data_IF_537664304773
#
_entry.id   IF_537664304773
#
_cell.length_a   1.000
_cell.length_b   1.000
_cell.length_c   1.000
_cell.angle_alpha   90.00
_cell.angle_beta   90.00
_cell.angle_gamma   90.00
#
_symmetry.space_group_name_H-M   'P 1'
#
loop_
_entity.id
_entity.type
_entity.pdbx_description
1 polymer ?
#
# COMPACT_ATOMS: atom_id res chain seq x y z
N UNK A 1 -9.50 10.99 5.67
CA UNK A 1 -9.21 11.00 4.00
C UNK A 1 -8.97 11.69 3.19
N UNK A 2 -8.40 11.43 2.55
CA UNK A 2 -7.40 10.64 1.38
C UNK A 2 -8.09 11.41 -0.45
N UNK A 3 -7.55 12.76 -0.55
CA UNK A 3 -7.97 13.39 -1.93
C UNK A 3 -6.81 13.34 -2.82
N UNK A 4 -6.69 12.40 -4.57
CA UNK A 4 -6.00 12.42 -4.94
C UNK A 4 -6.41 12.91 -6.44
N UNK A 5 -5.64 14.24 -6.51
CA UNK A 5 -5.73 14.64 -8.31
C UNK A 5 -4.42 14.85 -8.90
N UNK A 6 -4.00 14.06 -9.66
CA UNK A 6 -2.61 14.18 -10.06
C UNK A 6 -2.58 13.56 -11.85
N UNK A 7 -1.45 14.10 -12.25
CA UNK A 7 -1.62 14.66 -13.66
C UNK A 7 0.34 14.11 -14.12
N UNK A 8 0.41 13.02 -15.07
CA UNK A 8 1.21 12.38 -15.47
C UNK A 8 1.75 12.24 -17.18
N UNK A 9 2.39 12.48 -17.63
CA UNK A 9 3.44 11.77 -18.79
C UNK A 9 4.15 11.36 -18.62
N UNK A 10 4.59 9.61 -19.02
CA UNK A 10 5.32 8.97 -18.71
C UNK A 10 5.86 7.98 -20.29
N UNK A 11 6.74 9.07 -21.19
CA UNK A 11 6.60 8.29 -22.33
C UNK A 11 5.21 8.82 -23.43
N UNK A 12 4.52 7.41 -23.64
CA UNK A 12 3.23 7.45 -24.71
C UNK A 12 2.28 7.72 -23.57
N UNK A 13 2.40 7.15 -22.46
CA UNK A 13 1.95 6.75 -21.37
C UNK A 13 1.01 7.71 -20.63
N UNK A 14 -0.23 8.54 -20.78
CA UNK A 14 -0.73 10.05 -19.93
C UNK A 14 -1.53 9.28 -18.48
N UNK A 15 -1.42 9.61 -17.72
CA UNK A 15 -2.12 9.68 -16.26
C UNK A 15 -2.81 11.10 -16.24
N UNK A 16 -4.69 10.66 -15.70
CA UNK A 16 -5.41 11.88 -15.13
C UNK A 16 -5.98 11.41 -13.97
N UNK A 17 -5.92 11.26 -13.01
CA UNK A 17 -6.38 10.77 -11.93
C UNK A 17 -6.79 11.41 -10.86
N UNK A 18 -8.37 11.25 -10.80
CA UNK A 18 -9.09 12.12 -9.18
C UNK A 18 -9.72 11.39 -8.91
N UNK A 19 -9.64 11.10 -7.49
CA UNK A 19 -10.49 10.47 -6.73
C UNK A 19 -10.40 11.20 -5.04
N UNK A 20 -11.01 10.48 -4.28
CA UNK A 20 -11.60 10.78 -2.66
C UNK A 20 -11.57 9.54 -2.09
N UNK A 21 -10.71 9.50 -1.17
CA UNK A 21 -12.19 8.07 -0.33
C UNK A 21 -11.74 8.40 1.38
N UNK A 22 -12.50 8.14 1.96
CA UNK A 22 -12.67 8.21 3.30
C UNK A 22 -12.82 7.07 3.96
N UNK A 23 -12.80 5.94 3.21
CA UNK A 23 -12.87 4.31 3.49
C UNK A 23 -11.34 4.06 4.06
N UNK A 24 -11.42 3.25 5.15
CA UNK A 24 -10.03 2.50 6.06
C UNK A 24 -9.20 2.14 5.03
N UNK A 25 -10.17 0.86 3.83
CA UNK A 25 -9.71 0.23 2.92
C UNK A 25 -9.88 0.37 1.20
N UNK A 26 -8.86 1.03 1.04
CA UNK A 26 -9.33 1.97 -0.83
C UNK A 26 -8.34 0.63 -1.63
N UNK A 27 -9.32 -0.42 -2.38
CA UNK A 27 -8.26 -1.01 -3.39
C UNK A 27 -8.36 -0.04 -4.59
N UNK A 28 -7.16 0.12 -5.37
CA UNK A 28 -6.44 0.60 -6.45
C UNK A 28 -6.44 -0.64 -7.38
N UNK A 29 -7.83 -0.66 -8.25
CA UNK A 29 -7.86 -2.20 -9.07
C UNK A 29 -8.12 -1.93 -11.00
N UNK A 30 -7.83 -2.79 -11.61
CA UNK A 30 -7.67 -2.72 -12.91
C UNK A 30 -6.86 -3.56 -13.78
N UNK A 31 -6.55 -3.40 -15.23
CA UNK A 31 -5.28 -4.35 -15.83
C UNK A 31 -4.36 -3.85 -15.38
N UNK A 32 -3.02 -4.74 -15.83
CA UNK A 32 -1.57 -4.33 -16.11
C UNK A 32 -1.16 -3.02 -16.37
N UNK A 33 -1.07 -2.42 -16.16
CA UNK A 33 -0.05 -1.35 -17.10
C UNK A 33 -1.27 -0.11 -16.78
N UNK A 34 -2.91 0.20 -16.31
CA UNK A 34 -3.68 0.64 -15.76
C UNK A 34 -2.33 2.17 -15.04
N UNK A 35 -1.36 1.84 -14.58
CA UNK A 35 -0.82 3.10 -13.83
C UNK A 35 -0.88 3.27 -12.28
N UNK A 36 -1.48 2.15 -11.81
CA UNK A 36 -1.84 1.63 -10.31
C UNK A 36 -0.48 2.17 -9.64
N UNK A 37 0.81 1.29 -9.86
CA UNK A 37 1.86 1.33 -9.10
C UNK A 37 2.60 3.04 -9.04
N UNK A 38 2.22 3.66 -10.57
CA UNK A 38 2.60 4.73 -10.40
C UNK A 38 1.91 5.81 -9.97
N UNK A 39 0.80 5.84 -9.94
CA UNK A 39 -0.19 6.20 -8.95
C UNK A 39 0.31 6.25 -7.62
N UNK A 40 0.42 5.29 -6.75
CA UNK A 40 0.97 4.86 -5.43
C UNK A 40 2.22 5.40 -5.13
N UNK A 41 2.68 5.08 -6.09
CA UNK A 41 4.23 6.14 -6.39
C UNK A 41 4.04 7.46 -6.35
N UNK A 42 3.31 8.20 -6.65
CA UNK A 42 2.93 9.53 -6.84
C UNK A 42 2.50 9.91 -5.76
N UNK A 43 1.55 9.38 -4.99
CA UNK A 43 1.03 9.59 -3.95
C UNK A 43 2.16 9.36 -2.34
N UNK A 44 2.99 8.42 -2.63
CA UNK A 44 4.10 8.56 -1.90
C UNK A 44 5.69 9.42 -2.00
N UNK A 45 5.27 10.10 -2.89
CA UNK A 45 6.30 11.31 -2.92
C UNK A 45 7.86 10.06 -4.12
N UNK A 46 7.48 8.94 -4.58
CA UNK A 46 8.47 8.22 -4.72
C UNK A 46 8.66 8.72 -6.39
N UNK A 47 7.44 9.11 -7.17
CA UNK A 47 7.72 9.75 -8.45
C UNK A 47 6.43 11.51 -8.03
N UNK A 48 7.25 11.80 -9.12
CA UNK A 48 6.60 13.57 -8.83
C UNK A 48 5.39 13.67 -9.98
N UNK A 49 4.08 13.47 -9.52
CA UNK A 49 2.95 14.20 -10.88
C UNK A 49 3.90 15.15 -11.67
N UNK A 50 3.13 15.56 -12.50
CA UNK A 50 3.26 16.79 -13.42
C UNK A 50 2.65 17.88 -13.07
N UNK A 51 1.61 17.66 -12.74
CA UNK A 51 0.29 18.41 -12.10
C UNK A 51 -0.56 17.94 -11.35
N UNK A 52 -1.16 18.85 -10.20
CA UNK A 52 -2.86 18.43 -9.58
C UNK A 52 -1.75 18.27 -8.15
N UNK A 53 -2.89 17.84 -7.21
CA UNK A 53 -2.69 17.90 -5.20
C UNK A 53 -3.03 16.62 -5.04
N UNK A 54 -2.23 15.93 -4.23
CA UNK A 54 -2.46 14.91 -3.49
C UNK A 54 -2.47 15.54 -1.89
N UNK A 55 -3.59 15.19 -0.92
CA UNK A 55 -3.69 15.43 0.45
C UNK A 55 -4.54 14.45 1.15
N UNK A 56 -3.80 14.14 2.62
CA UNK A 56 -3.73 13.22 3.38
C UNK A 56 -4.87 13.96 4.66
N UNK A 57 -5.94 13.83 5.33
CA UNK A 57 -6.46 14.32 6.42
C UNK A 57 -5.99 16.12 6.40
N UNK A 58 -6.37 16.55 5.64
CA UNK A 58 -5.91 18.10 5.32
C UNK A 58 -4.78 18.67 5.06
N UNK A 59 -3.68 18.00 5.22
CA UNK A 59 -2.35 17.82 4.77
C UNK A 59 -2.11 17.70 3.27
N UNK A 60 -1.60 18.89 2.99
CA UNK A 60 -1.27 18.98 1.72
C UNK A 60 0.41 18.25 1.77
N UNK A 61 0.43 17.23 0.29
CA UNK A 61 1.44 16.32 0.44
C UNK A 61 2.10 17.05 -1.26
N UNK A 62 1.48 17.05 -2.06
CA UNK A 62 1.72 17.40 -3.13
C UNK A 62 0.87 18.72 -3.90
N UNK A 63 1.09 19.76 -4.39
CA UNK A 63 0.19 20.75 -4.76
C UNK A 63 1.16 21.53 -5.74
N UNK A 64 1.13 21.46 -7.27
CA UNK A 64 1.63 22.05 -8.02
C UNK A 64 1.51 23.64 -8.26
N UNK A 65 0.26 24.02 -7.93
CA UNK A 65 -0.45 25.43 -8.27
C UNK A 65 0.55 26.35 -6.95
N UNK A 66 0.24 25.45 -5.65
CA UNK A 66 1.21 25.92 -4.61
C UNK A 66 2.62 25.87 -4.31
N UNK A 67 3.14 25.08 -5.05
CA UNK A 67 4.53 24.92 -5.38
C UNK A 67 5.03 24.10 -4.20
N UNK A 68 4.22 23.18 -3.65
CA UNK A 68 4.32 22.50 -2.14
C UNK A 68 4.75 21.19 -3.08
N UNK A 69 5.83 20.16 -2.51
CA UNK A 69 6.52 19.51 -3.14
C UNK A 69 6.71 18.32 -1.97
N UNK A 70 6.12 17.88 -0.74
CA UNK A 70 7.11 17.05 0.11
C UNK A 70 7.62 15.87 -0.11
N UNK A 71 8.73 16.12 0.52
CA UNK A 71 9.89 14.44 -0.07
C UNK A 71 9.39 13.30 0.95
N UNK A 72 9.37 12.12 0.38
CA UNK A 72 8.88 11.02 0.39
C UNK A 72 8.77 10.99 2.05
N UNK A 73 9.80 11.21 2.64
CA UNK A 73 10.31 10.32 4.20
C UNK A 73 9.60 11.59 4.90
N UNK A 74 9.23 13.06 4.68
CA UNK A 74 8.77 13.37 5.50
C UNK A 74 6.69 12.99 5.14
N UNK A 75 6.41 12.04 4.20
CA UNK A 75 5.15 12.11 3.98
C UNK A 75 4.39 11.01 4.81
N UNK A 76 5.50 10.18 5.86
CA UNK A 76 4.76 9.42 6.78
C UNK A 76 4.29 8.42 6.23
N UNK A 77 4.29 7.70 5.28
CA UNK A 77 3.32 6.65 4.26
C UNK A 77 4.97 5.18 4.57
N UNK A 78 3.83 4.23 5.54
CA UNK A 78 4.06 3.01 5.17
C UNK A 78 3.91 2.40 3.78
N UNK A 79 5.07 1.67 3.07
CA UNK A 79 5.37 1.29 1.49
C UNK A 79 5.21 0.30 1.57
N UNK A 80 4.65 -0.85 1.12
CA UNK A 80 4.93 -2.11 1.30
C UNK A 80 4.81 -2.77 -0.46
N UNK A 81 6.41 -2.68 -0.78
CA UNK A 81 6.61 -3.41 -2.38
C UNK A 81 6.03 -5.21 -2.71
N UNK A 82 6.08 -4.79 -3.67
CA UNK A 82 5.55 -6.45 -4.20
C UNK A 82 6.47 -7.72 -3.83
N UNK A 83 7.55 -7.40 -3.43
CA UNK A 83 9.25 -8.25 -3.98
C UNK A 83 9.56 -8.11 -2.06
N UNK A 84 8.75 -7.20 -1.43
CA UNK A 84 8.95 -6.64 0.23
C UNK A 84 10.01 -6.18 0.27
N UNK A 85 11.17 -6.51 -0.45
CA UNK A 85 12.37 -5.04 -0.54
C UNK A 85 12.84 -5.41 0.98
N UNK A 86 12.93 -6.49 2.17
CA UNK A 86 14.00 -6.62 3.10
C UNK A 86 15.43 -6.34 3.16
N UNK A 87 16.19 -5.63 3.72
CA UNK A 87 17.30 -5.56 4.62
C UNK A 87 17.80 -6.73 4.34
N UNK A 88 18.54 -7.54 3.00
CA UNK A 88 19.17 -9.02 3.63
C UNK A 88 20.19 -9.15 4.00
N UNK A 89 21.38 -7.99 4.45
CA UNK A 89 21.90 -8.13 6.13
C UNK A 89 21.75 -8.46 6.90
N UNK A 90 20.61 -7.69 7.54
CA UNK A 90 19.75 -7.28 8.75
C UNK A 90 19.10 -8.49 9.25
N UNK A 91 19.10 -9.23 10.29
CA UNK A 91 18.12 -10.04 10.50
C UNK A 91 16.20 -9.25 10.64
N UNK A 92 15.45 -10.10 10.54
CA UNK A 92 13.99 -9.94 10.77
C UNK A 92 13.43 -9.25 12.10
N UNK A 93 14.07 -9.02 13.45
CA UNK A 93 14.03 -7.80 14.23
C UNK A 93 14.59 -6.12 13.97
N UNK A 94 16.18 -6.29 12.97
CA UNK A 94 16.51 -5.37 12.88
C UNK A 94 15.81 -4.27 11.51
N UNK A 95 14.84 -5.37 10.44
CA UNK A 95 14.08 -4.86 9.36
C UNK A 95 12.99 -4.49 10.08
N UNK A 96 12.42 -4.51 11.01
CA UNK A 96 11.39 -4.53 11.49
C UNK A 96 11.76 -3.17 11.97
N UNK A 97 12.99 -2.79 13.10
CA UNK A 97 13.27 -1.97 13.75
C UNK A 97 13.87 -0.47 13.05
N UNK A 98 14.43 -1.03 11.64
CA UNK A 98 14.88 -0.24 10.64
C UNK A 98 13.74 1.19 10.48
N UNK A 99 13.03 1.40 10.05
CA UNK A 99 12.02 2.15 9.97
C UNK A 99 12.26 3.27 11.02
N UNK A 100 11.56 2.86 12.10
CA UNK A 100 11.80 3.67 13.23
C UNK A 100 13.62 4.26 13.70
N UNK A 101 14.53 3.23 13.84
CA UNK A 101 15.46 3.69 13.67
C UNK A 101 16.07 5.45 12.76
N UNK A 102 15.91 4.68 11.74
CA UNK A 102 15.69 5.79 10.60
C UNK A 102 14.91 7.37 10.29
N UNK A 103 13.43 7.11 11.21
CA UNK A 103 12.98 8.01 11.98
C UNK A 103 13.14 8.71 12.83
N UNK A 104 14.32 8.69 13.72
CA UNK A 104 14.52 8.90 14.85
C UNK A 104 13.42 8.93 15.87
N UNK A 105 12.53 7.61 15.78
CA UNK A 105 11.29 7.36 16.61
C UNK A 105 11.79 6.29 18.19
N UNK A 106 11.40 6.68 18.97
CA UNK A 106 11.71 5.68 20.40
C UNK A 106 11.16 4.33 20.06
N UNK A 107 12.21 3.70 21.06
CA UNK A 107 11.39 2.29 20.77
C UNK A 107 10.23 2.62 21.46
N UNK A 108 9.32 1.65 21.01
CA UNK A 108 7.99 1.17 21.60
C UNK A 108 7.80 -0.13 21.71
N UNK A 109 7.96 -0.88 22.86
CA UNK A 109 8.08 -2.66 23.22
C UNK A 109 6.48 -2.74 23.26
N UNK A 110 5.86 -2.06 23.02
CA UNK A 110 4.44 -2.49 23.17
C UNK A 110 3.90 -2.64 21.82
N UNK A 111 4.16 -1.85 20.78
CA UNK A 111 3.81 -1.46 19.77
C UNK A 111 4.96 -2.98 18.70
N UNK A 112 5.81 -2.76 19.11
CA UNK A 112 6.76 -4.39 18.96
C UNK A 112 6.32 -5.10 18.59
N UNK A 113 6.14 -5.82 19.99
CA UNK A 113 5.08 -6.95 20.32
C UNK A 113 4.01 -6.85 19.73
N UNK A 114 2.56 -6.26 19.41
CA UNK A 114 1.36 -6.35 19.08
C UNK A 114 1.58 -6.40 17.22
N UNK A 115 2.87 -5.91 16.65
CA UNK A 115 3.07 -6.32 15.45
C UNK A 115 3.47 -7.30 15.03
N UNK A 116 4.39 -8.00 16.15
CA UNK A 116 4.98 -9.60 16.07
C UNK A 116 4.16 -10.63 15.95
N UNK A 117 3.02 -10.34 17.45
CA UNK A 117 1.97 -11.64 17.62
C UNK A 117 0.75 -11.18 16.15
N UNK A 118 0.59 -9.92 16.06
CA UNK A 118 -0.38 -9.66 14.98
C UNK A 118 -0.01 -10.41 13.73
N UNK A 119 1.13 -10.34 12.76
CA UNK A 119 1.58 -11.04 11.70
C UNK A 119 2.09 -12.69 11.81
N UNK A 120 2.27 -13.03 13.33
CA UNK A 120 3.22 -13.85 13.59
C UNK A 120 4.20 -14.35 13.23
N UNK A 121 5.09 -13.48 13.53
CA UNK A 121 6.58 -13.58 12.79
C UNK A 121 7.67 -13.65 14.11
N UNK A 122 7.23 -13.94 15.63
CA UNK A 122 7.74 -13.52 16.88
C UNK A 122 8.82 -14.77 16.65
N UNK A 123 8.79 -16.18 16.04
CA UNK A 123 9.91 -17.17 15.44
C UNK A 123 10.67 -17.14 14.43
N UNK A 124 10.46 -15.87 13.85
CA UNK A 124 11.56 -15.51 12.65
C UNK A 124 12.29 -14.39 13.08
N UNK A 125 12.55 -13.71 14.18
CA UNK A 125 12.91 -12.54 14.58
C UNK A 125 14.53 -12.24 14.65
N UNK A 126 15.18 -13.85 14.60
CA UNK A 126 16.95 -14.01 14.04
C UNK A 126 17.23 -14.51 13.38
N UNK A 127 16.26 -14.63 12.31
CA UNK A 127 16.55 -15.29 10.91
C UNK A 127 16.80 -14.04 10.04
N UNK A 128 17.20 -14.38 8.80
CA UNK A 128 17.91 -13.38 8.03
C UNK A 128 16.78 -13.55 6.70
N UNK A 129 16.66 -12.35 5.58
CA UNK A 129 15.68 -13.10 4.85
C UNK A 129 15.86 -13.81 3.59
N UNK A 130 16.80 -14.23 3.64
CA UNK A 130 17.58 -15.44 2.75
C UNK A 130 16.95 -17.09 3.28
N UNK A 131 16.67 -16.77 4.67
CA UNK A 131 16.22 -18.25 4.73
C UNK A 131 14.52 -18.01 4.61
N UNK A 132 13.89 -16.80 4.46
CA UNK A 132 12.24 -17.01 4.63
C UNK A 132 11.32 -17.30 3.29
N UNK A 133 10.39 -18.01 3.44
CA UNK A 133 9.54 -18.11 2.08
C UNK A 133 9.16 -16.70 2.33
N UNK A 134 8.40 -16.71 0.95
CA UNK A 134 8.09 -15.76 0.20
C UNK A 134 6.31 -14.73 0.91
N UNK A 135 5.68 -15.61 1.72
CA UNK A 135 4.86 -14.81 2.68
C UNK A 135 5.38 -14.74 3.94
N UNK A 136 6.33 -15.27 4.54
CA UNK A 136 7.41 -14.75 6.12
C UNK A 136 7.95 -13.32 5.57
N UNK A 137 8.32 -13.23 4.44
CA UNK A 137 8.92 -12.10 3.94
C UNK A 137 8.20 -11.14 3.73
N UNK A 138 6.77 -10.84 2.96
CA UNK A 138 5.68 -10.02 2.73
C UNK A 138 5.13 -9.78 4.20
N UNK A 139 4.87 -10.75 5.29
CA UNK A 139 4.48 -10.32 6.60
C UNK A 139 5.65 -9.35 7.30
N UNK A 140 6.70 -9.42 7.02
CA UNK A 140 7.36 -9.11 7.88
C UNK A 140 7.96 -7.61 7.28
N UNK A 141 7.88 -7.19 5.92
CA UNK A 141 7.73 -6.39 5.16
C UNK A 141 6.43 -5.39 5.51
N UNK A 142 5.30 -6.08 5.57
CA UNK A 142 4.08 -5.52 5.85
C UNK A 142 4.21 -4.60 7.85
N UNK A 143 5.48 -5.54 8.44
CA UNK A 143 5.17 -5.10 10.08
C UNK A 143 6.09 -4.06 10.03
N UNK A 144 7.17 -4.19 9.11
CA UNK A 144 8.63 -2.84 9.02
C UNK A 144 7.85 -1.73 9.06
N UNK A 145 6.51 -1.89 7.79
CA UNK A 145 6.17 -0.48 7.58
C UNK A 145 4.85 0.15 8.28
N UNK A 146 4.65 -0.77 9.44
CA UNK A 146 3.67 -0.51 10.73
C UNK A 146 4.66 0.09 11.62
N UNK A 147 5.44 -0.49 12.12
CA UNK A 147 6.07 -0.19 12.73
C UNK A 147 6.87 1.59 12.64
N UNK A 148 6.65 2.08 11.74
CA UNK A 148 7.03 3.40 11.33
C UNK A 148 6.04 4.35 11.83
N UNK A 149 4.90 3.89 12.18
CA UNK A 149 3.48 4.48 12.64
C UNK A 149 3.31 5.32 11.58
N UNK A 150 2.72 5.01 10.47
CA UNK A 150 2.86 5.91 9.07
C UNK A 150 1.35 5.94 9.08
N UNK A 151 1.10 7.16 8.40
CA UNK A 151 -0.50 7.97 8.50
C UNK A 151 -1.08 7.20 6.99
N UNK A 152 -0.80 6.55 6.14
CA UNK A 152 -1.16 6.11 4.99
C UNK A 152 -0.46 4.20 4.99
N UNK A 153 -1.24 3.41 4.69
CA UNK A 153 -0.36 2.34 4.47
C UNK A 153 -0.65 2.21 2.71
N UNK A 154 0.76 1.97 2.07
CA UNK A 154 0.59 1.51 0.90
C UNK A 154 0.87 0.02 0.39
N UNK A 155 0.26 -0.85 -0.03
CA UNK A 155 0.40 -1.73 -0.14
C UNK A 155 0.25 -2.43 -1.97
N UNK A 156 1.59 -2.50 -2.63
CA UNK A 156 1.70 -2.45 -3.97
C UNK A 156 1.55 -4.00 -4.54
N UNK A 157 0.58 -4.57 -4.67
CA UNK A 157 0.64 -6.27 -4.81
C UNK A 157 1.03 -6.99 -4.08
N UNK A 158 0.67 -7.29 -2.77
CA UNK A 158 1.41 -7.59 -1.72
C UNK A 158 1.25 -9.17 -2.20
N UNK A 159 0.34 -9.43 -2.70
CA UNK A 159 0.25 -10.89 -3.13
C UNK A 159 0.52 -11.31 -4.11
N UNK A 160 0.86 -11.16 -5.16
CA UNK A 160 1.37 -11.34 -6.49
C UNK A 160 2.13 -12.42 -6.79
N UNK A 161 3.29 -12.48 -5.90
CA UNK A 161 4.40 -13.28 -6.00
C UNK A 161 4.23 -14.82 -5.39
N UNK A 162 2.92 -14.85 -4.68
CA UNK A 162 2.69 -16.06 -3.75
C UNK A 162 1.35 -17.12 -4.48
N UNK A 163 2.05 -18.35 -4.37
CA UNK A 163 1.01 -19.30 -5.25
C UNK A 163 0.10 -19.22 -3.69
N UNK A 164 -1.42 -20.35 -4.52
CA UNK A 164 -2.89 -19.97 -3.50
C UNK A 164 -2.44 -19.94 -2.12
N UNK A 165 -1.34 -21.42 -1.94
CA UNK A 165 -1.73 -21.97 -0.44
C UNK A 165 -1.12 -20.87 0.14
N UNK A 166 -0.39 -20.27 -0.12
CA UNK A 166 0.40 -19.16 0.45
C UNK A 166 -0.41 -17.69 0.89
N UNK A 167 -0.90 -17.34 -0.04
CA UNK A 167 -2.33 -16.68 -0.46
C UNK A 167 -3.30 -16.43 0.68
N UNK A 168 -3.68 -17.68 0.29
CA UNK A 168 -4.79 -18.16 2.18
C UNK A 168 -4.25 -17.80 3.54
N UNK A 169 -2.58 -18.43 3.44
CA UNK A 169 -1.98 -18.05 4.71
C UNK A 169 -1.87 -16.68 5.58
N UNK A 170 -1.37 -15.52 3.83
CA UNK A 170 -1.50 -14.58 4.97
C UNK A 170 -2.94 -13.54 4.58
N UNK A 171 -3.87 -13.69 3.76
CA UNK A 171 -4.96 -13.22 4.03
C UNK A 171 -5.83 -12.98 5.29
N UNK A 172 -5.57 -13.47 6.44
CA UNK A 172 -6.27 -13.46 7.76
C UNK A 172 -5.42 -12.26 8.06
N UNK A 173 -4.35 -12.34 8.18
CA UNK A 173 -3.34 -11.12 8.89
C UNK A 173 -3.53 -10.15 8.30
N UNK A 174 -3.97 -9.94 6.89
CA UNK A 174 -4.63 -8.45 5.86
C UNK A 174 -5.50 -7.62 6.48
N UNK A 175 -6.68 -8.91 6.55
CA UNK A 175 -7.61 -8.68 7.36
C UNK A 175 -7.86 -7.94 8.57
N UNK A 176 -6.82 -9.00 9.65
CA UNK A 176 -6.93 -8.25 11.11
C UNK A 176 -6.30 -7.13 10.64
N UNK A 177 -5.59 -6.64 10.12
CA UNK A 177 -4.75 -5.18 9.70
C UNK A 177 -5.48 -4.24 9.48
N UNK A 178 -6.64 -4.49 8.41
CA UNK A 178 -7.53 -3.56 8.07
C UNK A 178 -8.43 -3.56 9.34
N UNK A 179 -8.82 -4.31 10.03
CA UNK A 179 -9.94 -4.44 11.28
C UNK A 179 -9.23 -3.52 12.20
N UNK A 180 -7.67 -3.82 12.76
CA UNK A 180 -6.82 -3.07 13.62
C UNK A 180 -6.35 -2.16 13.76
N UNK A 181 -6.10 -1.45 12.47
CA UNK A 181 -5.03 -0.86 12.22
C UNK A 181 -6.11 0.54 12.17
N UNK A 182 -5.71 1.69 12.91
CA UNK A 182 -6.47 2.73 13.12
C UNK A 182 -6.24 3.85 11.76
N UNK A 183 -5.45 3.34 10.44
CA UNK A 183 -5.25 4.12 9.41
C UNK A 183 -5.43 3.66 8.48
N UNK A 184 -5.57 4.85 7.39
CA UNK A 184 -6.22 4.02 6.25
C UNK A 184 -5.18 3.18 5.06
N UNK A 185 -5.38 2.39 4.66
CA UNK A 185 -4.52 1.87 3.44
C UNK A 185 -5.39 1.70 2.42
N UNK A 186 -4.06 1.51 1.26
CA UNK A 186 -4.42 1.89 -0.48
C UNK A 186 -4.00 0.23 -0.18
N UNK A 187 -4.68 -0.71 -1.16
CA UNK A 187 -4.24 -1.84 -1.40
C UNK A 187 -4.52 -2.08 -3.10
N UNK A 188 -2.96 -2.02 -4.12
CA UNK A 188 -3.28 -2.72 -4.94
C UNK A 188 -2.94 -3.66 -5.41
N UNK A 189 -4.10 -4.20 -6.32
CA UNK A 189 -4.51 -5.86 -6.61
C UNK A 189 -5.10 -5.50 -8.26
N UNK A 190 -4.73 -6.86 -8.81
CA UNK A 190 -6.28 -6.92 -10.16
C UNK A 190 -6.55 -8.53 -9.80
N UNK A 191 -6.63 -8.74 -8.61
CA UNK A 191 -7.55 -9.72 -8.15
C UNK A 191 -8.89 -9.49 -7.27
N UNK A 192 -9.54 -9.72 -8.26
CA UNK A 192 -10.90 -9.41 -7.48
C UNK A 192 -11.52 -9.97 -6.16
N UNK A 193 -11.15 -11.40 -5.59
CA UNK A 193 -11.27 -11.19 -4.57
C UNK A 193 -10.79 -11.64 -3.72
N UNK A 194 -9.41 -11.02 -3.80
CA UNK A 194 -8.49 -10.39 -2.55
C UNK A 194 -8.79 -8.85 -2.28
N UNK A 195 -9.09 -8.30 -3.18
CA UNK A 195 -10.57 -6.95 -3.07
C UNK A 195 -11.40 -6.62 -2.40
N UNK A 196 -12.04 -7.89 -2.76
CA UNK A 196 -13.59 -8.24 -1.98
C UNK A 196 -12.99 -8.44 -0.25
N UNK A 197 -12.09 -8.99 0.18
CA UNK A 197 -11.66 -9.43 0.95
C UNK A 197 -11.32 -8.01 1.99
N UNK A 198 -10.40 -7.81 1.24
CA UNK A 198 -9.30 -6.34 2.15
C UNK A 198 -10.32 -5.00 1.70
N UNK A 199 -11.02 -4.52 0.76
CA UNK A 199 -11.09 -3.01 0.14
C UNK A 199 -12.77 -3.24 1.33
N UNK A 200 -13.61 -2.10 1.41
CA UNK A 200 -14.81 -1.46 1.73
C UNK A 200 -15.26 -0.85 0.49
N UNK A 201 -13.83 0.20 -0.32
CA UNK A 201 -14.22 1.08 -1.38
C UNK A 201 -13.06 0.69 -2.75
N UNK A 202 -13.51 0.67 -3.88
CA UNK A 202 -12.56 0.97 -4.90
C UNK A 202 -12.53 1.60 -5.95
N UNK A 203 -11.18 2.39 -6.43
CA UNK A 203 -11.04 3.14 -7.76
C UNK A 203 -10.65 2.23 -8.52
N UNK A 204 -11.21 1.95 -9.75
CA UNK A 204 -11.23 1.82 -10.94
C UNK A 204 -10.80 1.98 -11.73
N UNK A 205 -8.53 1.57 -11.96
CA UNK A 205 -8.20 2.35 -13.20
C UNK A 205 -8.11 2.00 -14.57
N UNK A 206 -8.49 2.74 -15.61
CA UNK A 206 -7.94 1.97 -16.93
C UNK A 206 -7.29 3.27 -17.33
N UNK A 207 -6.50 2.55 -18.69
CA UNK A 207 -5.84 3.68 -19.36
C UNK A 207 -5.17 4.75 -18.62
N UNK A 208 -4.69 4.88 -17.67
CA UNK A 208 -4.39 5.85 -16.58
C UNK A 208 -5.83 6.93 -16.31
N UNK A 209 -6.70 6.69 -16.04
CA UNK A 209 -7.73 7.27 -16.10
C UNK A 209 -8.94 6.27 -14.72
N UNK A 210 -9.27 7.53 -13.79
CA UNK A 210 -10.58 6.72 -13.01
C UNK A 210 -11.84 6.24 -13.92
N UNK A 211 -12.13 5.15 -13.99
CA UNK A 211 -12.61 4.22 -15.03
C UNK A 211 -14.48 4.24 -14.26
N UNK A 212 -14.38 4.21 -12.69
CA UNK A 212 -15.02 4.09 -11.78
C UNK A 212 -14.86 4.05 -10.49
N UNK A 213 -15.81 4.05 -9.61
CA UNK A 213 -15.04 4.52 -7.97
C UNK A 213 -16.31 4.27 -7.36
N UNK A 214 -16.20 3.32 -5.97
CA UNK A 214 -17.49 3.03 -5.49
C UNK A 214 -17.15 1.96 -4.29
N UNK A 215 -18.30 1.20 -3.80
CA UNK A 215 -17.90 -0.11 -2.80
C UNK A 215 -17.58 -1.17 -3.68
N UNK A 216 -17.29 -2.21 -3.36
CA UNK A 216 -16.43 -3.27 -3.59
C UNK A 216 -17.71 -3.88 -4.66
N UNK A 217 -19.30 -3.92 -4.43
CA UNK A 217 -20.14 -4.69 -4.88
C UNK A 217 -19.93 -4.25 -6.46
N UNK A 218 -19.85 -2.95 -6.96
CA UNK A 218 -19.48 -2.21 -8.11
C UNK A 218 -17.81 -3.77 -8.96
N UNK A 219 -17.39 -4.11 -8.42
CA UNK A 219 -16.71 -5.24 -9.07
C UNK A 219 -17.18 -6.12 -9.95
N UNK A 220 -18.36 -6.44 -9.54
CA UNK A 220 -19.12 -7.51 -10.13
C UNK A 220 -19.63 -7.07 -11.91
N UNK A 221 -20.09 -6.05 -11.12
CA UNK A 221 -20.70 -5.40 -12.37
C UNK A 221 -19.88 -4.34 -13.64
N UNK A 222 -18.61 -3.97 -13.06
CA UNK A 222 -17.88 -4.08 -14.38
C UNK A 222 -17.24 -4.96 -14.67
N UNK A 223 -16.74 -6.30 -14.45
CA UNK A 223 -15.84 -7.12 -14.61
C UNK A 223 -17.06 -7.72 -16.02
N UNK A 224 -18.42 -7.78 -15.87
CA UNK A 224 -19.40 -8.11 -16.62
C UNK A 224 -19.53 -7.72 -17.98
N UNK A 225 -19.21 -5.79 -17.88
CA UNK A 225 -18.87 -4.72 -19.10
C UNK A 225 -17.85 -4.82 -19.53
N UNK A 226 -17.18 -5.37 -19.27
CA UNK A 226 -15.48 -5.78 -19.52
C UNK A 226 -15.26 -7.05 -20.68
N UNK A 227 -16.59 -7.89 -20.27
CA UNK A 227 -16.32 -9.01 -21.60
C UNK A 227 -17.51 -9.15 -22.20
N UNK A 228 -18.34 -7.99 -22.34
CA UNK A 228 -19.55 -7.53 -23.71
C UNK A 228 -18.49 -7.08 -24.66
#
# INVERSE_FOLDING_TARGET
>A
MLTVHVEKTLGEFSMDVAFTSESRATALFGPSGAGKTSLINMIAGLLRPDRGRVEIDGEVLFDSAAGIDMPAWRRRIGYVFQEGRLLPHFTVRHNLDYGRWMGGHRFDPAAFQHVVELLDIGHLLDRRPGKLSGGERQRIAVGRALLMQPRLLLLDEPLASLDSARKRDILPYLERLRDEARMPMIYVSHNATEVKLIASHVVWLDGGRVATTGGVERLDAAQVDMLA
#
